data_IF_596835905253
#
_entry.id   IF_596835905253
#
_cell.length_a   1.000
_cell.length_b   1.000
_cell.length_c   1.000
_cell.angle_alpha   90.00
_cell.angle_beta   90.00
_cell.angle_gamma   90.00
#
_symmetry.space_group_name_H-M   'P 1'
#
loop_
_entity.id
_entity.type
_entity.pdbx_description
1 polymer ?
#
# COMPACT_ATOMS: atom_id res chain seq x y z
N UNK A 1 27.32 -59.03 20.58
CA UNK A 1 25.57 -58.32 20.72
C UNK A 1 25.98 -56.66 21.08
N UNK A 2 24.94 -55.99 20.41
CA UNK A 2 24.91 -54.90 20.78
C UNK A 2 23.90 -54.37 21.10
N UNK A 3 23.45 -54.19 21.97
CA UNK A 3 22.42 -53.48 23.01
C UNK A 3 21.78 -51.94 22.47
N UNK A 4 20.86 -51.95 21.82
CA UNK A 4 20.10 -50.77 21.29
C UNK A 4 19.14 -50.45 22.25
N UNK A 5 19.06 -49.91 23.14
CA UNK A 5 17.91 -49.69 24.34
C UNK A 5 16.58 -49.15 23.53
N UNK A 6 15.45 -50.02 23.76
CA UNK A 6 14.09 -49.34 23.28
C UNK A 6 13.75 -48.22 23.90
N UNK A 7 13.50 -46.60 23.41
CA UNK A 7 13.36 -45.64 23.95
C UNK A 7 12.14 -45.76 24.10
N UNK A 8 11.77 -45.40 25.37
CA UNK A 8 10.73 -45.29 26.48
C UNK A 8 9.85 -44.37 25.22
N UNK A 9 8.22 -45.03 24.97
CA UNK A 9 6.89 -44.25 24.78
C UNK A 9 6.36 -42.96 25.23
N UNK A 10 6.63 -42.47 26.64
CA UNK A 10 6.73 -41.82 27.13
C UNK A 10 7.27 -40.05 26.56
N UNK A 11 8.62 -40.46 25.88
CA UNK A 11 9.65 -39.23 25.46
C UNK A 11 9.27 -38.75 23.99
N UNK A 12 8.78 -39.85 23.30
CA UNK A 12 7.78 -39.37 22.31
C UNK A 12 6.93 -38.63 22.07
N UNK A 13 6.25 -39.02 23.18
CA UNK A 13 4.82 -38.15 23.09
C UNK A 13 5.34 -36.60 24.10
N UNK A 14 6.31 -36.54 24.59
CA UNK A 14 6.52 -35.38 25.14
C UNK A 14 7.63 -34.21 23.76
N UNK A 15 7.88 -35.22 22.83
CA UNK A 15 8.65 -34.27 22.05
C UNK A 15 7.49 -33.79 20.81
N UNK A 16 6.36 -34.65 20.78
CA UNK A 16 5.55 -34.31 19.78
C UNK A 16 4.54 -32.87 20.60
N UNK A 17 4.06 -33.26 21.48
CA UNK A 17 3.23 -31.97 22.38
C UNK A 17 4.36 -30.65 22.30
N UNK A 18 5.31 -30.79 22.48
CA UNK A 18 6.83 -29.57 22.81
C UNK A 18 6.06 -28.73 21.40
N UNK A 19 6.42 -29.68 20.12
CA UNK A 19 6.41 -28.89 18.99
C UNK A 19 4.98 -28.60 18.47
N UNK A 20 4.09 -29.00 19.12
CA UNK A 20 2.65 -28.95 18.42
C UNK A 20 2.42 -27.61 18.86
N UNK A 21 2.74 -27.60 20.20
CA UNK A 21 2.91 -25.95 21.30
C UNK A 21 3.59 -24.56 20.83
N UNK A 22 5.08 -25.32 20.35
CA UNK A 22 5.56 -24.37 18.99
C UNK A 22 5.23 -23.71 18.25
N UNK A 23 4.44 -24.71 17.54
CA UNK A 23 4.06 -24.10 16.12
C UNK A 23 2.93 -22.94 16.24
N UNK A 24 1.95 -22.88 17.71
CA UNK A 24 1.13 -21.95 17.66
C UNK A 24 1.55 -20.73 18.53
N UNK A 25 3.04 -20.91 18.65
CA UNK A 25 3.29 -19.59 19.54
C UNK A 25 4.28 -18.77 18.06
N UNK A 26 4.22 -19.17 17.59
CA UNK A 26 4.69 -18.64 16.27
C UNK A 26 3.50 -17.59 15.77
N UNK A 27 3.37 -16.87 16.52
CA UNK A 27 2.22 -15.87 15.92
C UNK A 27 2.47 -15.38 14.79
N UNK A 28 1.27 -15.05 14.01
CA UNK A 28 1.54 -14.49 12.65
C UNK A 28 2.37 -13.11 12.82
N UNK A 29 3.33 -13.52 11.92
CA UNK A 29 4.08 -12.11 11.79
C UNK A 29 4.17 -11.84 10.47
N UNK A 30 2.91 -10.99 10.01
CA UNK A 30 2.52 -10.18 8.96
C UNK A 30 4.10 -9.83 8.50
N UNK A 31 4.59 -10.94 7.15
CA UNK A 31 5.91 -10.10 6.86
C UNK A 31 5.59 -9.22 5.83
N UNK A 32 5.97 -7.75 6.72
CA UNK A 32 5.57 -6.27 6.14
C UNK A 32 6.61 -6.62 5.42
N UNK A 33 7.26 -7.15 4.18
CA UNK A 33 7.97 -6.92 3.16
C UNK A 33 8.66 -5.42 3.75
N UNK A 34 10.09 -5.84 3.53
CA UNK A 34 10.46 -4.20 4.05
C UNK A 34 10.48 -3.33 2.64
N UNK A 35 9.35 -2.50 2.88
CA UNK A 35 8.79 -2.12 1.93
C UNK A 35 9.36 -0.39 1.90
N UNK A 36 10.15 -0.06 0.71
CA UNK A 36 10.18 1.45 0.57
C UNK A 36 9.36 2.16 0.39
N UNK A 37 9.17 2.77 1.57
CA UNK A 37 7.92 4.11 1.87
C UNK A 37 8.24 4.96 0.97
N UNK A 38 7.63 5.68 -0.13
CA UNK A 38 7.70 6.90 -1.35
C UNK A 38 6.82 7.74 -1.26
N UNK A 39 7.13 8.81 -0.74
CA UNK A 39 5.99 9.91 -1.00
C UNK A 39 6.24 10.40 -2.77
N UNK A 40 5.16 10.25 -3.60
CA UNK A 40 5.15 11.12 -4.71
C UNK A 40 3.66 12.29 -4.98
N UNK A 41 4.47 13.48 -4.76
CA UNK A 41 3.56 14.40 -5.47
C UNK A 41 3.51 14.34 -7.42
N UNK A 42 2.02 14.61 -7.49
CA UNK A 42 1.44 14.40 -9.05
C UNK A 42 0.95 15.68 -9.25
N UNK A 43 0.78 15.73 -10.65
CA UNK A 43 0.01 16.66 -11.55
C UNK A 43 -0.60 16.04 -12.62
N UNK A 44 -1.73 16.04 -12.72
CA UNK A 44 -2.79 15.21 -14.00
C UNK A 44 -2.93 16.74 -15.03
N UNK A 45 -3.14 16.41 -16.19
CA UNK A 45 -3.50 17.12 -16.89
C UNK A 45 -4.01 16.77 -18.14
N UNK A 46 -5.30 17.85 -18.38
CA UNK A 46 -6.17 17.31 -19.48
C UNK A 46 -7.45 17.60 -18.76
N UNK A 47 -8.94 16.71 -19.31
CA UNK A 47 -10.46 16.91 -18.92
C UNK A 47 -10.42 16.71 -18.11
N UNK A 48 -9.96 16.89 -16.58
CA UNK A 48 -9.87 16.13 -15.27
C UNK A 48 -10.47 16.90 -14.11
N UNK A 49 -11.09 17.80 -14.50
CA UNK A 49 -12.67 18.72 -13.67
C UNK A 49 -13.73 18.81 -14.14
N UNK A 50 -14.76 18.50 -12.63
CA UNK A 50 -16.07 18.26 -13.61
C UNK A 50 -16.40 16.70 -13.44
N UNK A 51 -15.27 15.51 -13.74
CA UNK A 51 -15.43 14.43 -13.37
C UNK A 51 -15.55 13.62 -12.59
N UNK A 52 -15.88 13.90 -11.50
CA UNK A 52 -15.62 13.22 -10.00
C UNK A 52 -14.26 12.54 -9.77
N UNK A 53 -13.17 13.42 -10.57
CA UNK A 53 -11.27 12.44 -10.62
C UNK A 53 -11.22 12.37 -9.08
N UNK A 54 -11.32 13.16 -8.51
CA UNK A 54 -10.98 13.54 -6.82
C UNK A 54 -11.66 12.22 -5.64
N UNK A 55 -12.69 12.00 -6.26
CA UNK A 55 -13.88 10.77 -5.51
C UNK A 55 -12.99 9.38 -6.22
N UNK A 56 -13.01 9.42 -7.41
CA UNK A 56 -12.49 7.92 -8.28
C UNK A 56 -10.63 7.94 -7.29
N UNK A 57 -9.73 8.81 -7.58
CA UNK A 57 -8.58 8.94 -7.00
C UNK A 57 -8.55 8.38 -5.54
N UNK A 58 -10.00 8.79 -4.44
CA UNK A 58 -9.95 8.57 -2.99
C UNK A 58 -9.91 7.29 -3.01
N UNK A 59 -10.91 6.63 -4.07
CA UNK A 59 -11.24 5.10 -3.75
C UNK A 59 -10.46 4.23 -4.20
N UNK A 60 -9.15 4.81 -5.15
CA UNK A 60 -8.10 4.11 -5.97
C UNK A 60 -7.25 4.07 -4.27
N UNK A 61 -7.07 5.10 -4.13
CA UNK A 61 -6.21 5.24 -3.00
C UNK A 61 -6.49 4.62 -1.93
N UNK A 62 -7.69 4.29 -1.55
CA UNK A 62 -8.15 3.65 -0.44
C UNK A 62 -8.06 2.02 -0.32
N UNK A 63 -8.17 1.44 -2.11
CA UNK A 63 -8.04 0.29 -2.53
C UNK A 63 -6.90 -0.34 -2.32
N UNK A 64 -5.77 0.52 -2.49
CA UNK A 64 -4.70 0.11 -2.83
C UNK A 64 -4.03 0.55 -1.36
N UNK A 65 -4.44 0.92 -0.09
CA UNK A 65 -4.15 1.23 1.39
C UNK A 65 -3.17 2.83 0.92
N UNK A 66 -2.94 3.73 0.65
CA UNK A 66 -2.58 4.65 0.30
C UNK A 66 -2.95 5.59 0.93
N UNK A 67 -2.42 6.66 1.54
CA UNK A 67 -2.30 7.81 2.67
C UNK A 67 -2.05 9.58 1.61
N UNK A 68 -2.27 10.37 1.77
CA UNK A 68 -2.12 11.38 1.45
C UNK A 68 -3.66 12.53 1.22
N UNK A 69 -3.38 13.28 -0.29
CA UNK A 69 -4.63 14.36 -0.77
C UNK A 69 -4.64 14.46 -1.95
N UNK A 70 -5.90 14.18 -2.44
CA UNK A 70 -5.83 15.27 -3.73
C UNK A 70 -6.91 16.38 -3.97
N UNK A 71 -6.15 17.53 -4.92
CA UNK A 71 -7.07 18.83 -5.27
C UNK A 71 -7.05 19.50 -6.70
N UNK A 72 -8.15 20.13 -7.31
CA UNK A 72 -8.06 20.84 -7.68
C UNK A 72 -7.72 21.95 -7.91
N UNK A 73 -6.51 21.85 -9.06
CA UNK A 73 -5.58 23.69 -8.60
C UNK A 73 -6.49 24.25 -9.59
N UNK A 74 -6.10 25.71 -9.71
CA UNK A 74 -6.92 27.03 -10.62
C UNK A 74 -6.61 26.66 -11.89
N UNK A 75 -5.76 25.89 -12.39
CA UNK A 75 -5.10 26.13 -13.75
C UNK A 75 -5.65 24.80 -14.24
N UNK A 76 -7.09 24.27 -14.15
CA UNK A 76 -7.68 23.48 -14.53
C UNK A 76 -6.96 21.80 -14.37
N UNK A 77 -6.12 21.55 -13.77
CA UNK A 77 -5.21 20.52 -13.51
C UNK A 77 -5.94 19.62 -12.37
N UNK A 78 -5.53 18.70 -12.03
CA UNK A 78 -5.32 17.63 -10.35
C UNK A 78 -4.18 17.64 -9.64
N UNK A 79 -4.13 17.88 -8.82
CA UNK A 79 -3.17 17.64 -8.30
C UNK A 79 -2.83 17.16 -6.88
N UNK A 80 -1.99 16.62 -6.18
CA UNK A 80 -2.25 15.51 -5.24
C UNK A 80 -0.72 14.86 -4.47
N UNK A 81 -0.62 14.46 -3.32
CA UNK A 81 0.35 13.82 -2.49
C UNK A 81 -0.50 12.38 -2.63
N UNK A 82 0.48 11.41 -2.61
CA UNK A 82 0.19 9.86 -2.59
C UNK A 82 1.22 9.48 -1.68
N UNK A 83 1.27 8.48 -0.57
CA UNK A 83 2.09 8.05 0.32
C UNK A 83 1.88 6.50 0.46
N UNK A 84 3.28 5.77 0.38
CA UNK A 84 3.12 4.86 0.89
C UNK A 84 3.69 3.90 0.04
N UNK A 85 3.75 2.13 0.56
CA UNK A 85 4.81 1.23 -0.19
C UNK A 85 5.19 1.25 -1.65
N UNK A 86 6.05 1.73 -2.10
CA UNK A 86 6.73 1.50 -3.71
C UNK A 86 5.91 0.78 -4.59
N UNK A 87 5.49 -0.45 -4.13
CA UNK A 87 4.23 -1.35 -5.43
C UNK A 87 3.14 -0.76 -5.53
N UNK A 88 2.51 -0.23 -3.79
CA UNK A 88 1.10 0.50 -3.91
C UNK A 88 1.02 1.85 -5.00
N UNK A 89 2.46 2.57 -4.55
CA UNK A 89 2.59 3.79 -5.64
C UNK A 89 2.83 3.68 -6.80
N UNK A 90 3.35 2.54 -7.95
CA UNK A 90 3.47 2.45 -8.88
C UNK A 90 1.92 1.81 -9.21
N UNK A 91 1.30 1.07 -9.10
CA UNK A 91 -0.18 0.83 -9.30
C UNK A 91 -0.73 1.70 -9.06
N UNK A 92 -1.01 3.11 -8.34
CA UNK A 92 -1.21 4.46 -7.94
C UNK A 92 -0.89 5.30 -9.54
N UNK A 93 0.76 5.15 -9.75
CA UNK A 93 0.73 6.11 -11.00
C UNK A 93 0.10 5.77 -12.30
N UNK A 94 0.29 4.11 -12.60
CA UNK A 94 0.19 3.35 -13.72
C UNK A 94 -1.54 3.68 -13.88
N UNK A 95 -2.26 3.99 -12.37
CA UNK A 95 -3.50 4.05 -12.83
C UNK A 95 -3.68 5.49 -13.20
N UNK A 96 -3.52 6.54 -12.27
CA UNK A 96 -3.33 8.09 -12.48
C UNK A 96 -2.86 8.19 -14.21
N UNK A 97 -2.27 7.62 -15.10
CA UNK A 97 -1.69 7.65 -16.20
C UNK A 97 -2.95 7.37 -16.91
N UNK A 98 -3.45 6.16 -16.63
CA UNK A 98 -3.69 5.66 -17.70
C UNK A 98 -5.39 5.21 -17.74
N UNK A 99 -6.22 5.33 -16.44
CA UNK A 99 -7.27 4.74 -16.23
C UNK A 99 -8.27 6.02 -15.56
N UNK A 100 -7.80 6.88 -14.92
CA UNK A 100 -8.41 8.00 -13.87
C UNK A 100 -9.88 7.68 -13.60
N UNK A 101 -10.81 8.88 -13.54
CA UNK A 101 -12.20 8.87 -13.96
C UNK A 101 -12.85 7.84 -15.15
N UNK A 102 -14.07 7.61 -14.91
CA UNK A 102 -14.40 7.28 -16.31
C UNK A 102 -14.34 8.12 -17.58
N UNK A 103 -15.33 9.31 -17.39
CA UNK A 103 -15.49 10.65 -17.68
C UNK A 103 -13.94 11.10 -17.97
N UNK A 104 -12.82 11.07 -17.60
CA UNK A 104 -11.73 11.80 -17.70
C UNK A 104 -11.15 11.54 -19.01
N UNK A 105 -10.52 12.90 -19.55
CA UNK A 105 -9.35 12.76 -20.42
C UNK A 105 -7.81 12.85 -19.89
N UNK A 106 -7.19 12.30 -19.79
CA UNK A 106 -5.79 12.17 -19.13
C UNK A 106 -4.70 12.57 -20.75
N UNK A 107 -4.06 13.49 -20.75
CA UNK A 107 -3.40 14.18 -21.52
C UNK A 107 -1.96 14.29 -21.04
N UNK A 108 -1.79 14.53 -19.34
CA UNK A 108 -0.43 14.16 -18.94
C UNK A 108 -0.55 14.40 -17.66
N UNK A 109 0.41 12.88 -17.34
CA UNK A 109 1.08 13.28 -15.83
C UNK A 109 2.11 13.67 -15.53
N UNK A 110 2.51 14.40 -14.34
CA UNK A 110 4.19 14.98 -13.77
C UNK A 110 3.98 13.81 -12.52
N UNK A 111 5.06 13.34 -12.13
CA UNK A 111 5.45 12.48 -10.87
C UNK A 111 6.72 13.06 -10.10
N UNK A 112 6.85 13.43 -9.35
CA UNK A 112 8.05 13.86 -8.32
C UNK A 112 8.28 12.62 -6.83
N UNK A 113 8.97 12.37 -7.05
CA UNK A 113 8.96 10.67 -5.96
C UNK A 113 9.92 11.06 -4.69
N UNK A 114 10.35 10.39 -3.48
CA UNK A 114 10.86 10.81 -3.09
C UNK A 114 10.50 9.64 -1.78
N UNK A 115 12.20 9.15 -1.22
CA UNK A 115 11.53 8.32 -0.36
C UNK A 115 11.68 8.53 1.03
N UNK A 116 10.54 8.16 1.85
CA UNK A 116 10.59 8.65 3.33
C UNK A 116 10.92 7.38 4.33
N UNK A 117 11.11 7.90 5.77
CA UNK A 117 11.31 7.18 6.38
C UNK A 117 9.87 6.76 7.35
N UNK A 118 8.68 7.39 6.96
CA UNK A 118 7.17 7.27 7.70
C UNK A 118 6.39 7.99 6.69
N UNK A 119 4.87 7.66 7.17
CA UNK A 119 3.97 8.37 6.10
C UNK A 119 3.54 9.50 7.08
N UNK A 120 3.38 10.90 6.77
CA UNK A 120 3.50 12.11 6.90
C UNK A 120 1.81 12.52 7.10
N UNK A 121 0.59 11.53 6.40
CA UNK A 121 -0.61 11.28 6.88
C UNK A 121 -1.02 10.11 6.79
N UNK A 122 -2.00 10.30 7.95
CA UNK A 122 -2.78 8.97 8.36
C UNK A 122 -3.86 8.90 7.42
N UNK A 123 -4.59 9.45 6.61
CA UNK A 123 -5.68 9.08 5.52
C UNK A 123 -5.57 9.53 4.14
N UNK A 124 -6.56 9.26 3.35
CA UNK A 124 -6.17 9.72 1.71
C UNK A 124 -7.90 11.00 1.74
N UNK A 125 -7.32 11.94 1.48
CA UNK A 125 -8.58 13.01 1.55
C UNK A 125 -8.62 14.27 0.84
N UNK A 126 -9.87 14.59 0.28
CA UNK A 126 -10.00 15.43 -0.58
C UNK A 126 -10.19 16.98 0.02
N UNK A 127 -8.54 17.45 -0.24
CA UNK A 127 -8.51 18.86 -0.07
C UNK A 127 -9.21 19.70 -1.23
N UNK A 128 -10.09 21.07 -0.20
CA UNK A 128 -10.24 22.07 -0.81
C UNK A 128 -9.54 23.33 0.26
N UNK A 129 -8.82 24.08 -0.91
CA UNK A 129 -8.23 25.02 -0.52
C UNK A 129 -8.27 25.64 0.18
N UNK A 130 -7.91 25.97 1.22
CA UNK A 130 -7.86 27.00 2.41
C UNK A 130 -7.82 28.58 1.71
#
# INVERSE_FOLDING_TARGET
MTYIPAMSRSILYLSVVAAVTLCCLQGVQSDGAMTDLVSVEYEIYGEVQGVFFRDNTRKQARRLKLVGWVKNTRHGTVAGIVQGPRDAINQMKHWLQHVGSPMSRIEGASFDEKSIARLEFGNFDISYGR
#
